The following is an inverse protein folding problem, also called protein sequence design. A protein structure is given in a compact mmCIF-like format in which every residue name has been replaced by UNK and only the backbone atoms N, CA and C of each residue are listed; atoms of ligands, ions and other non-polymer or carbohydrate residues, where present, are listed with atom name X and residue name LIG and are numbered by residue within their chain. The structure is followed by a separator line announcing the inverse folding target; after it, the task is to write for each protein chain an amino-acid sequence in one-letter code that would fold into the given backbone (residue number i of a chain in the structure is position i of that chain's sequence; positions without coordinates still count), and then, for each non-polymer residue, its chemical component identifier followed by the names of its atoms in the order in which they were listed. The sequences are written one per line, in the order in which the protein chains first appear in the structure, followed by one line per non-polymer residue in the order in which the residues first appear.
data_IF_195277115549
#
_entry.id   IF_195277115549
#
_cell.length_a   1.000
_cell.length_b   1.000
_cell.length_c   1.000
_cell.angle_alpha   90.00
_cell.angle_beta   90.00
_cell.angle_gamma   90.00
#
_symmetry.space_group_name_H-M   'P 1'
#
loop_
_entity.id
_entity.type
_entity.pdbx_description
1 polymer ?
#
# COMPACT_ATOMS: atom_id res chain seq x y z
N UNK A 1 14.04 -5.84 23.31
CA UNK A 1 14.17 -4.96 22.28
C UNK A 1 13.92 -5.67 21.01
N UNK A 2 12.45 -5.22 20.03
CA UNK A 2 12.13 -5.87 18.59
C UNK A 2 12.82 -5.09 17.90
N UNK A 3 12.97 -5.42 16.81
CA UNK A 3 13.25 -4.63 15.62
C UNK A 3 12.60 -5.37 14.54
N UNK A 4 11.55 -4.48 13.78
CA UNK A 4 10.55 -4.56 12.90
C UNK A 4 10.70 -3.63 11.92
N UNK A 5 9.87 -4.41 10.79
CA UNK A 5 9.82 -3.90 9.30
C UNK A 5 8.07 -3.11 9.81
N UNK A 6 7.20 -3.05 8.68
CA UNK A 6 6.30 -2.48 8.83
C UNK A 6 5.29 -3.56 9.06
N UNK A 7 5.79 -4.77 9.10
CA UNK A 7 4.82 -5.67 9.39
C UNK A 7 4.40 -5.43 10.87
N UNK A 8 5.03 -5.55 11.87
CA UNK A 8 4.87 -4.72 12.79
C UNK A 8 3.50 -3.94 13.49
N UNK A 9 3.12 -2.92 12.46
CA UNK A 9 2.14 -2.40 12.12
C UNK A 9 1.03 -2.96 12.40
N UNK A 10 0.56 -3.55 11.56
CA UNK A 10 -1.04 -4.47 11.47
C UNK A 10 -0.75 -5.71 11.97
N UNK A 11 -0.01 -6.64 11.46
CA UNK A 11 -0.12 -8.05 11.22
C UNK A 11 0.16 -8.63 12.63
N UNK A 12 1.24 -8.40 13.66
CA UNK A 12 0.91 -8.61 15.06
C UNK A 12 0.99 -8.64 15.94
N UNK A 13 0.49 -8.89 16.99
CA UNK A 13 0.09 -8.45 18.18
C UNK A 13 1.32 -8.75 19.15
N UNK A 14 1.86 -7.13 19.70
CA UNK A 14 2.95 -7.53 20.95
C UNK A 14 2.36 -7.14 22.04
N UNK A 15 1.83 -7.95 22.95
CA UNK A 15 1.74 -7.32 24.67
C UNK A 15 3.03 -6.25 24.77
N UNK A 16 2.59 -5.04 25.77
CA UNK A 16 3.78 -4.54 26.50
C UNK A 16 4.42 -3.24 26.51
N UNK A 17 3.93 -3.25 24.64
CA UNK A 17 5.24 -2.31 24.11
C UNK A 17 4.66 -1.17 24.97
N UNK A 18 5.76 -0.20 25.57
CA UNK A 18 5.96 0.50 25.93
C UNK A 18 6.45 1.92 25.50
N UNK A 19 8.07 1.88 24.48
CA UNK A 19 8.47 2.41 23.52
C UNK A 19 8.54 2.32 22.30
N UNK A 20 8.22 2.80 21.29
CA UNK A 20 8.29 2.77 19.76
C UNK A 20 9.35 3.92 19.42
N UNK A 21 9.97 3.39 18.47
CA UNK A 21 11.35 4.50 18.05
C UNK A 21 11.30 3.90 16.49
N UNK A 22 10.19 5.05 16.04
CA UNK A 22 10.14 5.22 14.75
C UNK A 22 10.88 6.11 13.51
N UNK A 23 11.21 5.17 12.69
CA UNK A 23 12.27 6.39 11.72
C UNK A 23 11.84 6.65 10.80
N UNK A 24 9.90 6.93 10.49
CA UNK A 24 8.89 7.57 9.49
C UNK A 24 9.21 6.92 8.13
N UNK A 25 10.03 5.58 8.17
CA UNK A 25 10.60 5.00 6.65
C UNK A 25 9.84 3.76 6.41
N UNK A 26 9.68 3.13 5.70
CA UNK A 26 9.14 2.27 5.03
C UNK A 26 9.93 0.98 3.89
N UNK A 27 9.82 0.09 3.46
CA UNK A 27 10.22 -0.15 2.27
C UNK A 27 9.02 -0.44 1.55
N UNK A 28 8.90 -0.14 0.43
CA UNK A 28 7.38 -0.29 -0.89
C UNK A 28 8.27 -1.08 -2.12
N UNK A 29 7.29 -1.74 -2.67
CA UNK A 29 7.67 -2.45 -3.74
C UNK A 29 7.42 -1.20 -4.94
N UNK A 30 8.73 -0.63 -5.65
CA UNK A 30 8.51 0.06 -6.49
C UNK A 30 8.52 -0.84 -7.79
N UNK A 31 7.74 -0.57 -8.79
CA UNK A 31 7.92 -1.04 -9.80
C UNK A 31 8.15 0.33 -11.08
N UNK A 32 9.47 0.09 -11.77
CA UNK A 32 9.64 0.80 -12.47
C UNK A 32 8.61 0.63 -14.09
N UNK A 33 8.47 2.06 -14.61
CA UNK A 33 7.40 1.94 -15.52
C UNK A 33 7.92 1.81 -17.31
N UNK A 34 9.05 2.19 -17.30
CA UNK A 34 9.97 2.16 -18.07
C UNK A 34 10.96 0.59 -18.80
N UNK A 35 10.81 -0.28 -17.59
CA UNK A 35 11.63 -1.28 -18.04
C UNK A 35 10.92 -2.87 -17.25
N UNK A 36 9.87 -2.22 -16.54
CA UNK A 36 8.97 -3.11 -16.11
C UNK A 36 9.84 -4.36 -15.01
N UNK A 37 10.80 -3.27 -14.61
CA UNK A 37 11.18 -3.75 -13.32
C UNK A 37 11.02 -3.67 -11.77
N UNK A 38 10.29 -4.28 -11.24
CA UNK A 38 10.79 -4.12 -9.62
C UNK A 38 11.16 -4.50 -8.94
N UNK A 39 11.66 -3.08 -7.67
CA UNK A 39 12.58 -3.23 -6.80
C UNK A 39 12.16 -2.93 -5.46
N UNK A 40 12.63 -3.02 -4.09
CA UNK A 40 12.15 -2.57 -3.12
C UNK A 40 12.86 -1.65 -2.67
N UNK A 41 12.11 -0.26 -2.54
CA UNK A 41 12.66 0.95 -2.13
C UNK A 41 12.71 1.40 -1.11
N UNK A 42 13.31 2.60 -0.53
CA UNK A 42 13.15 3.09 0.86
C UNK A 42 12.57 4.18 0.72
N UNK A 43 11.40 4.56 1.10
CA UNK A 43 10.49 5.36 0.92
C UNK A 43 9.78 6.05 2.58
N UNK A 44 9.47 7.49 2.27
CA UNK A 44 8.57 7.72 3.69
C UNK A 44 7.46 7.16 3.94
N UNK A 45 7.37 6.74 4.94
CA UNK A 45 5.69 6.00 5.68
C UNK A 45 5.02 7.10 5.55
N UNK A 46 3.21 7.35 5.09
CA UNK A 46 2.69 7.79 5.23
C UNK A 46 2.46 8.00 6.83
N UNK A 47 1.12 9.23 6.70
CA UNK A 47 1.14 10.21 7.91
C UNK A 47 0.29 8.89 8.68
N UNK A 48 -0.68 8.17 8.31
CA UNK A 48 -1.42 6.98 8.69
C UNK A 48 -0.41 5.92 9.34
N UNK A 49 0.52 5.40 8.77
CA UNK A 49 1.75 4.73 8.97
C UNK A 49 2.43 5.17 10.49
N UNK A 50 2.77 6.39 10.48
CA UNK A 50 2.91 6.34 11.34
C UNK A 50 2.01 6.92 12.78
N UNK A 51 1.22 7.51 12.75
CA UNK A 51 -0.15 6.63 13.33
C UNK A 51 -0.34 5.80 14.24
N UNK A 52 -0.52 4.44 13.28
CA UNK A 52 -0.74 2.91 14.03
C UNK A 52 0.46 2.87 14.70
N UNK A 53 1.75 3.04 13.99
CA UNK A 53 3.20 2.59 14.64
C UNK A 53 2.89 3.08 16.13
N UNK A 54 2.96 4.41 15.82
CA UNK A 54 2.50 5.06 17.65
C UNK A 54 1.45 4.89 18.55
N UNK A 55 0.36 4.30 17.57
CA UNK A 55 -0.91 3.45 19.00
C UNK A 55 -0.34 1.69 18.91
N UNK A 56 1.27 1.39 18.64
CA UNK A 56 0.93 -0.02 19.62
C UNK A 56 1.98 0.16 20.85
N UNK A 57 2.50 1.75 21.12
CA UNK A 57 2.61 1.87 22.18
C UNK A 57 1.33 2.61 23.42
N UNK A 58 0.96 2.20 24.44
CA UNK A 58 0.04 2.79 25.20
C UNK A 58 -1.34 1.55 25.64
N UNK A 59 -1.20 1.05 25.26
CA UNK A 59 -1.92 -0.22 25.34
C UNK A 59 -2.59 -0.74 27.06
N UNK A 60 -1.31 -0.66 27.51
CA UNK A 60 -1.36 -1.09 29.02
C UNK A 60 -1.10 -0.18 30.15
N UNK A 61 0.29 0.58 30.02
CA UNK A 61 0.68 1.84 30.04
C UNK A 61 1.24 2.96 29.79
N UNK A 62 1.25 3.81 30.13
CA UNK A 62 1.52 5.45 29.42
C UNK A 62 3.03 4.88 28.36
N UNK A 63 2.54 4.92 27.19
CA UNK A 63 3.43 4.57 26.37
C UNK A 63 4.00 6.12 25.61
N UNK A 64 5.29 5.85 25.24
CA UNK A 64 5.61 7.03 24.04
C UNK A 64 6.31 6.42 23.11
N UNK A 65 6.30 6.97 21.67
CA UNK A 65 6.40 7.13 20.32
C UNK A 65 8.12 8.24 20.24
N UNK A 66 9.09 7.55 20.07
CA UNK A 66 9.75 9.06 19.27
C UNK A 66 10.08 8.76 17.71
N UNK A 67 9.50 9.51 16.87
CA UNK A 67 10.02 9.51 16.30
C UNK A 67 10.93 10.54 15.77
N UNK A 68 11.89 9.59 14.75
CA UNK A 68 13.27 10.51 14.29
C UNK A 68 13.84 11.15 13.22
N UNK A 69 12.56 11.84 12.98
CA UNK A 69 12.58 12.87 11.92
C UNK A 69 12.21 14.40 12.30
N UNK A 70 12.58 15.82 11.87
CA UNK A 70 11.96 16.45 12.06
C UNK A 70 10.45 16.91 12.16
N UNK A 71 10.14 17.59 12.78
CA UNK A 71 8.62 17.92 12.88
C UNK A 71 7.91 18.36 11.77
N UNK A 72 8.34 19.43 11.41
CA UNK A 72 8.25 19.57 9.54
C UNK A 72 8.07 18.37 9.22
N UNK A 73 8.73 17.77 8.98
CA UNK A 73 8.90 16.30 8.00
C UNK A 73 7.45 15.50 8.52
N UNK A 74 7.18 15.54 9.78
CA UNK A 74 5.65 14.63 10.21
C UNK A 74 4.96 15.68 9.59
N UNK A 75 5.03 17.28 9.78
CA UNK A 75 3.64 17.59 9.35
C UNK A 75 3.48 17.76 7.33
N UNK A 76 4.86 17.30 6.86
CA UNK A 76 4.79 17.10 5.38
C UNK A 76 4.68 15.51 4.71
N UNK A 77 4.23 14.50 5.83
CA UNK A 77 4.31 13.23 5.36
C UNK A 77 2.63 13.20 4.32
N UNK A 78 2.58 12.27 3.31
CA UNK A 78 1.95 12.24 2.53
C UNK A 78 0.61 11.52 3.27
N UNK A 79 -0.31 11.10 2.68
CA UNK A 79 -1.42 10.00 2.87
C UNK A 79 -1.20 9.09 2.05
N UNK A 80 -1.65 7.59 2.67
CA UNK A 80 -0.91 6.37 2.10
C UNK A 80 -1.46 6.44 0.63
N UNK A 81 -0.77 5.79 -0.53
CA UNK A 81 -0.73 5.65 -1.49
C UNK A 81 -2.09 4.86 -2.07
N UNK A 82 -3.03 4.65 -2.71
CA UNK A 82 -3.48 4.00 -2.68
C UNK A 82 -3.84 3.35 -3.45
N UNK A 83 -2.52 3.51 -4.57
CA UNK A 83 -2.35 3.00 -6.01
C UNK A 83 -2.08 1.31 -5.78
N UNK A 84 -1.80 0.59 -5.17
CA UNK A 84 -1.96 -1.08 -4.11
C UNK A 84 -2.88 -1.38 -5.49
N UNK A 85 -3.89 -0.88 -5.01
CA UNK A 85 -5.91 -1.50 -5.94
C UNK A 85 -5.31 -1.60 -7.33
N UNK A 86 -4.77 -0.88 -8.01
CA UNK A 86 -4.55 -0.64 -9.52
C UNK A 86 -3.52 -2.01 -9.72
N UNK A 87 -2.35 -1.93 -9.01
CA UNK A 87 -1.69 -3.12 -9.25
C UNK A 87 -2.63 -4.63 -9.05
N UNK A 88 -3.49 -4.59 -8.28
CA UNK A 88 -4.22 -5.85 -8.21
C UNK A 88 -4.92 -5.90 -8.99
N UNK A 89 -5.98 -4.93 -9.19
CA UNK A 89 -6.67 -5.25 -10.74
C UNK A 89 -5.79 -5.81 -11.81
N UNK A 90 -4.61 -5.15 -12.20
CA UNK A 90 -4.10 -5.49 -13.20
C UNK A 90 -3.47 -7.43 -13.14
N UNK A 91 -3.18 -7.58 -11.78
CA UNK A 91 -2.80 -8.56 -11.09
C UNK A 91 -4.34 -9.44 -11.41
N UNK A 92 -5.67 -9.48 -11.62
CA UNK A 92 -6.70 -9.58 -11.44
C UNK A 92 -7.14 -10.20 -12.51
N UNK A 93 -7.09 -9.05 -13.41
CA UNK A 93 -7.15 -9.21 -15.13
C UNK A 93 -6.30 -10.01 -16.08
N UNK A 94 -4.81 -10.21 -15.29
CA UNK A 94 -3.84 -11.69 -15.59
C UNK A 94 -4.46 -12.60 -15.24
N UNK A 95 -4.85 -12.71 -14.11
CA UNK A 95 -5.55 -14.15 -14.10
C UNK A 95 -7.28 -14.55 -14.64
N UNK A 96 -7.66 -13.25 -14.98
CA UNK A 96 -8.95 -13.40 -15.79
C UNK A 96 -8.94 -13.72 -16.89
N UNK A 97 -7.90 -13.56 -17.74
CA UNK A 97 -7.13 -13.69 -18.91
C UNK A 97 -6.97 -15.56 -18.76
N UNK A 98 -6.27 -15.71 -17.87
CA UNK A 98 -5.90 -17.10 -17.75
C UNK A 98 -6.89 -18.00 -17.18
N UNK A 99 -7.50 -17.42 -16.75
CA UNK A 99 -9.14 -18.62 -16.37
C UNK A 99 -9.97 -18.49 -17.31
N UNK A 100 -9.95 -17.54 -18.10
CA UNK A 100 -10.89 -16.73 -19.86
C UNK A 100 -11.16 -18.37 -20.30
N UNK A 101 -10.18 -19.42 -20.55
CA UNK A 101 -10.29 -20.44 -21.27
C UNK A 101 -11.48 -21.26 -20.48
N UNK A 102 -12.02 -21.40 -19.35
CA UNK A 102 -12.92 -21.91 -18.20
C UNK A 102 -14.01 -21.30 -17.61
N UNK A 103 -13.95 -19.76 -17.64
CA UNK A 103 -14.86 -19.21 -16.73
C UNK A 103 -16.81 -19.29 -17.53
N UNK A 104 -18.13 -19.36 -17.11
CA UNK A 104 -18.97 -18.91 -17.75
C UNK A 104 -19.27 -17.26 -17.81
N UNK A 105 -19.92 -16.91 -18.89
CA UNK A 105 -20.40 -15.66 -18.96
C UNK A 105 -20.97 -15.09 -18.12
N UNK A 106 -21.45 -15.28 -17.38
CA UNK A 106 -22.66 -15.00 -16.21
C UNK A 106 -21.58 -13.42 -15.31
N UNK A 107 -20.03 -14.24 -14.74
CA UNK A 107 -19.18 -13.20 -14.12
C UNK A 107 -18.81 -11.54 -14.57
N UNK A 108 -18.59 -11.51 -15.87
CA UNK A 108 -18.12 -10.81 -16.13
C UNK A 108 -19.08 -9.37 -15.71
N UNK A 109 -20.35 -9.80 -15.48
CA UNK A 109 -21.02 -9.08 -15.73
C UNK A 109 -20.93 -7.75 -14.18
N UNK A 110 -20.62 -8.47 -13.02
CA UNK A 110 -20.49 -7.79 -12.12
C UNK A 110 -19.37 -7.48 -12.00
N UNK A 111 -18.19 -7.59 -12.38
CA UNK A 111 -16.38 -6.82 -12.64
C UNK A 111 -16.95 -5.77 -13.34
N UNK A 112 -17.53 -5.89 -14.57
CA UNK A 112 -18.06 -4.69 -15.30
C UNK A 112 -18.95 -3.66 -14.33
N UNK A 113 -19.69 -3.76 -13.64
CA UNK A 113 -20.27 -2.72 -12.83
C UNK A 113 -19.11 -1.92 -12.24
N UNK A 114 -18.45 -2.49 -11.14
CA UNK A 114 -17.36 -2.13 -10.46
C UNK A 114 -16.62 -1.40 -11.55
N UNK A 115 -16.16 -1.56 -12.58
CA UNK A 115 -15.37 -1.29 -13.64
C UNK A 115 -15.86 0.52 -14.17
N UNK A 116 -16.70 0.27 -14.12
CA UNK A 116 -17.63 1.86 -14.80
C UNK A 116 -17.92 2.70 -13.67
N UNK A 117 -17.34 2.39 -12.19
CA UNK A 117 -17.19 3.83 -11.23
C UNK A 117 -15.70 4.59 -11.92
N UNK A 118 -15.69 5.33 -13.06
CA UNK A 118 -15.36 6.52 -13.08
C UNK A 118 -13.56 6.92 -12.60
N UNK A 119 -12.69 5.84 -12.40
CA UNK A 119 -11.99 6.30 -12.42
C UNK A 119 -10.71 5.51 -13.36
N UNK A 120 -11.15 4.48 -13.65
CA UNK A 120 -10.58 3.79 -14.44
C UNK A 120 -10.52 4.37 -16.16
N UNK A 121 -11.53 4.51 -16.49
CA UNK A 121 -11.92 4.87 -17.88
C UNK A 121 -10.77 6.04 -18.64
N UNK A 122 -9.91 6.67 -17.94
CA UNK A 122 -8.70 7.73 -17.93
C UNK A 122 -7.65 6.99 -18.38
N UNK A 123 -7.35 6.08 -17.37
CA UNK A 123 -5.87 4.89 -17.56
C UNK A 123 -5.97 4.09 -18.42
N UNK A 124 -7.40 3.40 -18.97
CA UNK A 124 -7.71 2.75 -19.93
C UNK A 124 -6.89 3.53 -21.04
N UNK A 125 -7.71 4.40 -21.54
CA UNK A 125 -7.32 5.48 -22.82
C UNK A 125 -6.04 5.76 -22.58
N UNK A 126 -5.52 6.57 -22.01
CA UNK A 126 -3.64 6.78 -22.19
C UNK A 126 -2.90 5.37 -21.88
N UNK A 127 -3.41 4.04 -21.66
CA UNK A 127 -2.85 2.76 -22.45
C UNK A 127 -3.18 2.11 -23.48
N UNK A 128 -3.66 2.32 -24.22
CA UNK A 128 -4.24 1.95 -25.79
C UNK A 128 -3.71 3.09 -26.61
N UNK A 129 -2.96 4.50 -26.24
CA UNK A 129 -2.40 4.94 -26.90
C UNK A 129 -0.65 4.64 -26.79
N UNK A 130 -0.33 3.81 -25.99
CA UNK A 130 1.03 3.47 -25.45
C UNK A 130 0.92 2.03 -26.75
N UNK A 131 0.17 1.86 -27.07
CA UNK A 131 0.14 0.16 -27.89
C UNK A 131 0.11 0.39 -29.35
N UNK A 132 0.32 1.63 -29.80
CA UNK A 132 0.42 1.95 -30.87
C UNK A 132 1.76 2.50 -31.72
#
# INVERSE_FOLDING_TARGET
IILATNIAESSITIPDVQYVIDFCLDKEMVCDPETNYSCLQLVWASKANCDQRRGRAGRVVHGKCYCLVKSMLVLALEPPNINDIEVTVLKLKEIHMFCAERVQENDLRLTQKAYDSGAILTTVGNLKEQSQ
#
